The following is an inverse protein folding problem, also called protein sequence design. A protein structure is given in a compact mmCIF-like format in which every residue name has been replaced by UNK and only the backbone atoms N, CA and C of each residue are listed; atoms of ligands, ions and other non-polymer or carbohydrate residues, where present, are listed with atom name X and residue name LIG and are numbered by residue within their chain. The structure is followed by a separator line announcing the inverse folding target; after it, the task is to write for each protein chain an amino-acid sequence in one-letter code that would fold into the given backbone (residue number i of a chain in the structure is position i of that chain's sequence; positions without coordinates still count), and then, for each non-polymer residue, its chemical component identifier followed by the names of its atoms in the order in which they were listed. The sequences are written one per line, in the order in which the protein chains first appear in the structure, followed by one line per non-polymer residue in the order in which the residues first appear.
data_IF_087677056073
#
_entry.id   IF_087677056073
#
_cell.length_a   1.000
_cell.length_b   1.000
_cell.length_c   1.000
_cell.angle_alpha   90.00
_cell.angle_beta   90.00
_cell.angle_gamma   90.00
#
_symmetry.space_group_name_H-M   'P 1'
#
loop_
_entity.id
_entity.type
_entity.pdbx_description
1 polymer ?
#
# COMPACT_ATOMS: atom_id res chain seq x y z
N UNK A 1 60.67 14.32 -2.56
CA UNK A 1 59.66 15.14 -3.10
C UNK A 1 58.49 14.46 -3.36
N UNK A 2 57.99 13.51 -3.42
CA UNK A 2 56.75 12.63 -3.84
C UNK A 2 55.30 12.98 -3.44
N UNK A 3 55.15 13.54 -2.33
CA UNK A 3 53.80 13.10 -1.21
C UNK A 3 53.08 14.39 -1.55
N UNK A 4 53.95 15.23 -2.46
CA UNK A 4 52.84 16.74 -2.69
C UNK A 4 51.67 16.47 -3.89
N UNK A 5 52.54 15.63 -4.46
CA UNK A 5 51.26 15.24 -5.86
C UNK A 5 50.23 14.62 -5.67
N UNK A 6 50.62 13.07 -4.78
CA UNK A 6 49.58 12.74 -4.42
C UNK A 6 48.82 13.32 -3.21
N UNK A 7 48.88 14.51 -2.31
CA UNK A 7 48.13 15.41 -2.01
C UNK A 7 47.06 16.31 -3.05
N UNK A 8 47.57 16.62 -3.82
CA UNK A 8 46.95 17.13 -4.72
C UNK A 8 45.67 16.82 -5.70
N UNK A 9 46.33 15.39 -6.22
CA UNK A 9 45.28 14.30 -6.15
C UNK A 9 44.42 14.07 -5.28
N UNK A 10 44.46 14.04 -4.06
CA UNK A 10 43.57 13.27 -3.10
C UNK A 10 42.85 14.69 -3.00
N UNK A 11 42.75 15.72 -2.76
CA UNK A 11 42.14 16.95 -2.60
C UNK A 11 41.41 17.34 -3.51
N UNK A 12 41.20 16.32 -5.12
CA UNK A 12 41.28 16.80 -6.46
C UNK A 12 39.63 15.56 -6.21
N UNK A 13 39.58 14.72 -5.51
CA UNK A 13 38.87 13.53 -5.44
C UNK A 13 37.90 14.17 -4.44
N UNK A 14 38.58 14.46 -3.27
CA UNK A 14 37.43 14.94 -2.23
C UNK A 14 36.70 16.04 -2.66
N UNK A 15 37.20 16.89 -3.42
CA UNK A 15 36.38 17.84 -4.34
C UNK A 15 35.28 17.76 -4.97
N UNK A 16 35.90 16.74 -5.94
CA UNK A 16 34.70 16.35 -6.78
C UNK A 16 33.43 15.45 -6.41
N UNK A 17 33.92 14.98 -5.11
CA UNK A 17 33.01 13.95 -4.20
C UNK A 17 32.43 14.78 -3.13
N UNK A 18 32.84 16.02 -3.11
CA UNK A 18 31.67 16.53 -2.25
C UNK A 18 31.06 17.98 -2.94
N UNK A 19 31.63 18.14 -4.36
CA UNK A 19 30.61 18.70 -5.24
C UNK A 19 29.38 17.46 -5.82
N UNK A 20 29.73 16.84 -6.05
CA UNK A 20 28.47 15.72 -6.89
C UNK A 20 27.82 15.52 -5.57
N UNK A 21 28.43 15.31 -4.23
CA UNK A 21 27.38 14.88 -3.29
C UNK A 21 26.02 16.67 -3.36
N UNK A 22 26.71 17.57 -3.44
CA UNK A 22 26.23 18.40 -2.76
C UNK A 22 25.35 18.93 -4.47
N UNK A 23 25.50 18.81 -5.36
CA UNK A 23 25.27 18.83 -6.78
C UNK A 23 23.97 18.16 -6.44
N UNK A 24 23.70 16.38 -6.68
CA UNK A 24 23.43 15.35 -6.59
C UNK A 24 22.31 15.09 -5.59
N UNK A 25 22.20 16.24 -4.01
CA UNK A 25 21.41 16.24 -2.97
C UNK A 25 20.25 17.03 -2.86
N UNK A 26 21.37 18.55 -2.72
CA UNK A 26 20.63 19.80 -2.69
C UNK A 26 20.26 20.64 -4.10
N UNK A 27 20.91 20.32 -4.99
CA UNK A 27 20.69 21.02 -6.23
C UNK A 27 19.34 20.34 -7.43
N UNK A 28 19.81 18.97 -7.39
CA UNK A 28 18.68 18.19 -7.82
C UNK A 28 18.34 16.72 -7.02
N UNK A 29 17.40 17.15 -5.99
CA UNK A 29 16.48 16.32 -5.50
C UNK A 29 16.01 15.45 -6.10
N UNK A 30 15.99 13.69 -6.06
CA UNK A 30 15.52 13.17 -6.44
C UNK A 30 13.76 13.35 -6.61
N UNK A 31 13.25 13.13 -7.68
CA UNK A 31 11.18 14.14 -7.16
C UNK A 31 10.68 12.74 -6.39
N UNK A 32 10.27 13.09 -5.04
CA UNK A 32 9.82 11.80 -4.44
C UNK A 32 8.51 11.77 -5.64
N UNK A 33 8.85 10.26 -6.42
CA UNK A 33 7.60 9.30 -6.75
C UNK A 33 6.70 9.79 -5.84
N UNK A 34 5.44 10.44 -6.14
CA UNK A 34 4.17 10.00 -5.82
C UNK A 34 3.30 8.36 -5.82
N UNK A 35 4.22 7.68 -5.42
CA UNK A 35 4.32 5.79 -5.56
C UNK A 35 2.92 6.17 -5.31
N UNK A 36 1.94 5.40 -5.86
CA UNK A 36 0.70 5.13 -5.71
C UNK A 36 0.32 3.93 -4.57
N UNK A 37 -0.95 3.76 -4.04
CA UNK A 37 -1.01 2.72 -2.82
C UNK A 37 -0.40 1.26 -3.11
N UNK A 38 -1.08 0.95 -4.53
CA UNK A 38 -0.59 -0.27 -5.51
C UNK A 38 0.64 -0.70 -5.22
N UNK A 39 1.62 0.51 -5.39
CA UNK A 39 3.06 -0.24 -5.59
C UNK A 39 3.98 -0.36 -4.26
N UNK A 40 2.80 -0.16 -3.07
CA UNK A 40 3.77 -1.06 -1.80
C UNK A 40 3.86 -2.30 -2.29
N UNK A 41 4.84 -2.98 -1.32
CA UNK A 41 5.08 -3.99 -1.28
C UNK A 41 4.19 -4.92 -0.62
N UNK A 42 4.03 -6.01 -0.45
CA UNK A 42 2.83 -7.29 -0.77
C UNK A 42 2.51 -7.21 1.68
N UNK A 43 3.97 -7.30 2.28
CA UNK A 43 3.95 -6.87 3.52
C UNK A 43 3.19 -6.02 4.06
N UNK A 44 3.43 -3.91 3.48
CA UNK A 44 2.92 -3.07 3.39
C UNK A 44 1.19 -3.35 3.35
N UNK A 45 1.42 -3.53 2.16
CA UNK A 45 -0.13 -3.77 1.46
C UNK A 45 -1.28 -4.89 2.47
N UNK A 46 -0.52 -5.77 3.51
CA UNK A 46 -1.57 -6.55 4.15
C UNK A 46 -1.86 -6.06 5.28
N UNK A 47 -0.86 -4.72 5.95
CA UNK A 47 -0.74 -4.31 7.06
C UNK A 47 -1.94 -3.22 6.97
N UNK A 48 -1.96 -1.96 5.59
CA UNK A 48 -3.25 -1.68 5.46
C UNK A 48 -4.16 -2.30 5.10
N UNK A 49 -4.54 -3.23 4.63
CA UNK A 49 -5.65 -4.33 4.61
C UNK A 49 -6.41 -4.37 6.11
N UNK A 50 -5.28 -4.21 7.07
CA UNK A 50 -5.31 -4.81 8.26
C UNK A 50 -5.81 -3.98 9.01
N UNK A 51 -5.42 -2.19 8.81
CA UNK A 51 -5.60 -0.78 8.99
C UNK A 51 -7.44 -0.98 8.65
N UNK A 52 -7.53 -1.19 7.38
CA UNK A 52 -8.49 -1.02 6.68
C UNK A 52 -9.86 -1.98 7.35
N UNK A 53 -9.59 -3.43 8.15
CA UNK A 53 -10.10 -3.89 8.24
C UNK A 53 -10.46 -4.12 9.58
N UNK A 54 -10.03 -3.23 10.33
CA UNK A 54 -9.89 -2.36 12.01
C UNK A 54 -10.79 -1.56 11.84
N UNK A 55 -10.69 -0.60 11.07
CA UNK A 55 -11.60 0.70 10.92
C UNK A 55 -12.93 -0.03 10.40
N UNK A 56 -13.18 -0.53 9.71
CA UNK A 56 -14.39 -1.46 9.36
C UNK A 56 -15.02 -2.12 10.70
N UNK A 57 -14.10 -2.78 11.26
CA UNK A 57 -15.36 -3.76 12.56
C UNK A 57 -15.30 -2.25 13.94
N UNK A 58 -14.95 -1.54 13.82
CA UNK A 58 -14.91 -0.19 14.81
C UNK A 58 -16.30 0.89 14.06
N UNK A 59 -16.24 0.51 13.07
CA UNK A 59 -17.33 1.90 12.78
C UNK A 59 -18.57 1.28 11.67
N UNK A 60 -18.15 0.11 11.40
CA UNK A 60 -19.13 -1.00 10.07
C UNK A 60 -19.51 0.03 9.13
N UNK A 61 -18.49 0.85 8.36
CA UNK A 61 -19.07 1.57 7.26
C UNK A 61 -18.08 0.47 6.46
N UNK A 62 -18.89 -0.13 5.26
CA UNK A 62 -18.67 -0.89 4.37
C UNK A 62 -18.27 -0.33 3.00
N UNK A 63 -19.60 1.47 2.94
CA UNK A 63 -18.52 1.73 1.84
C UNK A 63 -17.40 2.61 2.15
N UNK A 64 -16.94 2.96 3.65
CA UNK A 64 -15.51 3.67 3.31
C UNK A 64 -14.91 2.90 3.17
N UNK A 65 -15.02 1.77 3.69
CA UNK A 65 -13.96 0.37 3.87
C UNK A 65 -12.84 0.19 2.34
N UNK A 66 -14.67 -0.67 1.38
CA UNK A 66 -14.88 -0.66 0.18
C UNK A 66 -14.06 0.44 -0.72
N UNK A 67 -14.40 1.94 -0.27
CA UNK A 67 -13.44 2.91 -1.21
C UNK A 67 -12.09 2.65 -0.90
N UNK A 68 -11.66 2.56 0.68
CA UNK A 68 -10.04 2.98 0.64
C UNK A 68 -9.50 1.42 0.18
N UNK A 69 -9.99 0.22 0.14
CA UNK A 69 -9.57 -1.00 -0.69
C UNK A 69 -9.44 -0.97 -2.04
N UNK A 70 -10.35 0.33 -2.64
CA UNK A 70 -10.32 0.46 -4.60
C UNK A 70 -8.58 1.05 -4.37
N UNK A 71 -8.47 2.21 -3.25
CA UNK A 71 -7.58 3.10 -3.58
C UNK A 71 -5.91 2.03 -3.35
N UNK A 72 -6.03 0.92 -2.92
CA UNK A 72 -4.62 0.23 -2.84
C UNK A 72 -5.01 -1.01 -3.96
N UNK A 73 -5.66 -1.41 -4.32
CA UNK A 73 -5.77 -2.90 -5.49
C UNK A 73 -6.77 -2.30 -6.29
N UNK A 74 -7.00 -1.37 -7.43
CA UNK A 74 -8.36 -0.82 -8.72
C UNK A 74 -8.77 -1.98 -8.49
N UNK A 75 -8.04 -2.93 -9.28
CA UNK A 75 -8.08 -3.97 -10.24
C UNK A 75 -8.61 -5.09 -9.67
N UNK A 76 -8.43 -5.59 -8.73
CA UNK A 76 -8.75 -6.98 -7.96
C UNK A 76 -9.10 -6.69 -6.34
N UNK A 77 -9.74 -6.14 -5.85
CA UNK A 77 -9.59 -5.96 -4.15
C UNK A 77 -9.96 -7.42 -3.29
N UNK A 78 -10.85 -8.31 -4.23
CA UNK A 78 -11.22 -9.81 -3.51
C UNK A 78 -9.93 -10.43 -3.71
N UNK A 79 -8.45 -10.15 -4.26
CA UNK A 79 -7.61 -10.85 -4.54
C UNK A 79 -6.84 -10.61 -3.29
N UNK A 80 -6.44 -9.09 -3.30
CA UNK A 80 -5.42 -8.90 -2.42
C UNK A 80 -6.01 -8.83 -1.06
N UNK A 81 -7.25 -8.94 -0.78
CA UNK A 81 -7.75 -9.34 0.58
C UNK A 81 -7.03 -10.76 0.94
N UNK A 82 -7.39 -11.42 0.22
CA UNK A 82 -6.81 -13.03 -0.16
C UNK A 82 -5.45 -13.20 0.15
N UNK A 83 -4.64 -12.73 -0.93
CA UNK A 83 -3.31 -12.15 -0.26
C UNK A 83 -2.61 -12.08 1.13
N UNK A 84 -3.33 -10.77 1.55
CA UNK A 84 -3.31 -10.77 2.87
C UNK A 84 -3.87 -11.59 3.80
N UNK A 85 -4.40 -11.91 3.80
CA UNK A 85 -4.62 -13.02 4.95
C UNK A 85 -3.69 -14.43 4.79
N UNK A 86 -2.64 -14.66 3.62
CA UNK A 86 -1.88 -15.70 3.41
C UNK A 86 -0.74 -14.63 4.01
N UNK A 87 -0.31 -13.66 3.63
CA UNK A 87 0.86 -13.27 3.74
C UNK A 87 0.76 -12.59 5.99
N UNK A 88 -0.24 -12.00 5.72
CA UNK A 88 -0.74 -12.09 7.50
C UNK A 88 -0.14 -13.33 8.58
N UNK A 89 -0.77 -14.48 7.71
CA UNK A 89 -0.06 -15.90 8.27
C UNK A 89 1.31 -16.30 8.42
N UNK A 90 1.81 -15.97 7.12
CA UNK A 90 3.29 -16.04 6.91
C UNK A 90 4.29 -14.85 7.98
N UNK A 91 3.52 -13.71 8.07
CA UNK A 91 4.00 -12.56 9.01
C UNK A 91 3.71 -12.63 10.57
N UNK A 92 2.81 -13.92 10.76
CA UNK A 92 2.57 -14.16 11.98
C UNK A 92 1.35 -13.25 12.87
N UNK A 93 0.78 -12.77 12.19
CA UNK A 93 -0.60 -12.19 12.82
C UNK A 93 -1.20 -13.10 13.63
N UNK A 94 -1.88 -12.06 14.67
CA UNK A 94 -2.56 -12.78 15.61
C UNK A 94 -3.98 -13.14 15.35
N UNK A 95 -4.70 -14.15 15.80
CA UNK A 95 -5.69 -14.82 15.55
C UNK A 95 -7.29 -13.65 15.42
N UNK A 96 -7.03 -12.99 15.82
CA UNK A 96 -8.09 -11.66 16.11
C UNK A 96 -7.86 -11.10 14.91
N UNK A 97 -6.31 -10.35 14.68
CA UNK A 97 -5.92 -9.56 12.97
C UNK A 97 -7.15 -10.43 11.94
N UNK A 98 -6.26 -11.79 12.08
CA UNK A 98 -6.89 -12.22 10.77
C UNK A 98 -8.29 -12.64 10.64
N UNK A 99 -9.40 -13.06 11.83
CA UNK A 99 -10.72 -12.38 11.94
C UNK A 99 -10.92 -11.40 11.61
N UNK A 100 -10.66 -10.26 11.82
CA UNK A 100 -10.73 -8.84 11.43
C UNK A 100 -10.80 -8.96 9.77
N UNK A 101 -9.72 -9.30 8.92
CA UNK A 101 -9.66 -9.30 7.84
C UNK A 101 -10.55 -10.28 6.97
N UNK A 102 -10.87 -11.46 7.77
CA UNK A 102 -11.64 -12.40 6.97
C UNK A 102 -13.24 -11.79 7.24
N UNK A 103 -13.39 -11.01 8.22
CA UNK A 103 -15.14 -10.24 8.47
C UNK A 103 -15.02 -9.00 7.52
N UNK A 104 -14.12 -8.47 7.25
CA UNK A 104 -14.07 -7.29 5.88
C UNK A 104 -14.17 -8.33 5.01
N UNK A 105 -13.77 -9.14 4.39
CA UNK A 105 -13.86 -10.20 3.23
C UNK A 105 -15.19 -10.60 3.13
N UNK A 106 -15.50 -11.01 4.03
CA UNK A 106 -17.13 -11.47 3.97
C UNK A 106 -18.24 -10.58 3.26
N UNK A 107 -17.81 -9.43 4.37
CA UNK A 107 -18.83 -8.20 4.35
C UNK A 107 -18.50 -7.58 2.75
N UNK A 108 -17.29 -7.41 2.02
CA UNK A 108 -17.49 -7.21 0.59
C UNK A 108 -17.52 -7.60 -0.27
N UNK A 109 -17.65 -9.13 -0.04
CA UNK A 109 -18.63 -9.89 -0.84
C UNK A 109 -19.68 -10.33 -0.61
N UNK A 110 -20.47 -10.21 0.37
CA UNK A 110 -21.90 -10.19 0.32
C UNK A 110 -22.84 -8.59 -0.14
N UNK A 111 -21.75 -7.62 -0.07
CA UNK A 111 -22.21 -6.45 -0.90
C UNK A 111 -22.08 -6.51 -2.00
N UNK A 112 -20.97 -7.16 -2.81
CA UNK A 112 -21.01 -7.42 -4.19
C UNK A 112 -21.60 -7.90 -4.95
N UNK A 113 -22.54 -8.99 -4.36
CA UNK A 113 -23.55 -9.89 -4.93
C UNK A 113 -25.04 -9.32 -4.87
N UNK A 114 -25.58 -7.65 -4.45
CA UNK A 114 -26.34 -7.44 -3.78
C UNK A 114 -26.83 -5.84 -4.88
N UNK A 115 -26.26 -6.26 -6.10
CA UNK A 115 -26.71 -5.18 -7.04
C UNK A 115 -27.97 -5.81 -8.22
N UNK A 116 -28.92 -4.97 -8.76
CA UNK A 116 -30.40 -4.57 -8.29
C UNK A 116 -31.06 -5.53 -8.41
N UNK A 117 -32.09 -5.91 -7.30
CA UNK A 117 -33.46 -6.42 -7.44
C UNK A 117 -34.20 -5.45 -8.73
N UNK A 118 -34.19 -5.70 -9.59
CA UNK A 118 -35.13 -4.94 -10.83
C UNK A 118 -36.65 -4.74 -10.01
N UNK A 119 -36.98 -3.81 -9.70
CA UNK A 119 -38.78 -3.87 -9.43
C UNK A 119 -39.46 -4.81 -10.04
N UNK A 120 -39.44 -5.87 -10.23
CA UNK A 120 -40.84 -6.41 -10.76
C UNK A 120 -41.94 -5.61 -10.86
N UNK A 121 -42.53 -5.05 -11.45
CA UNK A 121 -43.77 -4.41 -12.24
C UNK A 121 -44.75 -5.86 -12.27
N UNK A 122 -44.80 -6.02 -10.93
CA UNK A 122 -45.82 -6.80 -11.02
C UNK A 122 -47.66 -6.67 -11.29
N UNK A 123 -47.83 -6.35 -12.77
CA UNK A 123 -49.00 -6.04 -13.14
C UNK A 123 -49.95 -7.22 -12.95
N UNK A 124 -50.66 -7.04 -11.85
CA UNK A 124 -51.91 -7.87 -11.23
C UNK A 124 -52.83 -7.41 -12.68
N UNK A 125 -53.58 -8.06 -12.82
CA UNK A 125 -54.41 -7.76 -13.82
C UNK A 125 -55.60 -7.42 -13.46
#
# INVERSE_FOLDING_TARGET
MQNKRQIGFMIAILVGLFAGLVIGWLLIPAPVKNAPLESLRGDYQADYILMVAEKFAADQDLLTAAALLREISPSDTSSSIKEALILGQQLGYSQHELQLITLLQTAIGSSSNAAPVTPTTEVIP
#
